data_IF_877375302009
#
_entry.id   IF_877375302009
#
_cell.length_a   1.000
_cell.length_b   1.000
_cell.length_c   1.000
_cell.angle_alpha   90.00
_cell.angle_beta   90.00
_cell.angle_gamma   90.00
#
_symmetry.space_group_name_H-M   'P 1'
#
loop_
_entity.id
_entity.type
_entity.pdbx_description
1 polymer ?
#
# COMPACT_ATOMS: atom_id res chain seq x y z
N UNK A 1 16.98 -7.93 20.75
CA UNK A 1 17.12 -6.29 19.72
C UNK A 1 18.26 -5.65 20.79
N UNK A 2 19.04 -4.73 19.85
CA UNK A 2 20.18 -4.15 19.46
C UNK A 2 19.51 -2.53 20.09
N UNK A 3 20.35 -2.01 20.63
CA UNK A 3 20.33 -0.58 20.84
C UNK A 3 19.48 0.51 19.96
N UNK A 4 20.29 0.17 18.50
CA UNK A 4 20.13 0.61 17.40
C UNK A 4 18.35 0.32 16.95
N UNK A 5 18.24 -0.73 17.22
CA UNK A 5 16.65 -1.49 17.06
C UNK A 5 15.38 -1.16 17.60
N UNK A 6 15.53 -0.99 19.31
CA UNK A 6 15.01 0.14 20.02
C UNK A 6 14.80 1.22 19.82
N UNK A 7 16.19 2.19 19.11
CA UNK A 7 16.08 3.36 18.66
C UNK A 7 14.86 3.94 17.51
N UNK A 8 15.30 2.94 16.27
CA UNK A 8 14.23 2.95 15.49
C UNK A 8 12.66 2.34 15.71
N UNK A 9 12.46 1.88 16.72
CA UNK A 9 11.08 1.51 16.95
C UNK A 9 10.33 2.51 17.73
N UNK A 10 11.22 2.77 18.70
CA UNK A 10 10.87 3.78 19.15
C UNK A 10 10.47 5.26 18.67
N UNK A 11 11.33 5.75 17.55
CA UNK A 11 11.34 6.87 16.30
C UNK A 11 9.99 6.87 15.40
N UNK A 12 9.72 5.16 15.17
CA UNK A 12 8.46 5.06 14.13
C UNK A 12 7.33 5.51 15.22
N UNK A 13 7.19 5.06 16.54
CA UNK A 13 5.95 4.89 17.35
C UNK A 13 5.75 6.54 17.88
N UNK A 14 7.00 7.22 17.95
CA UNK A 14 6.35 8.86 18.14
C UNK A 14 6.23 9.80 16.98
N UNK A 15 6.60 9.37 15.41
CA UNK A 15 6.75 9.24 14.31
C UNK A 15 5.43 9.05 13.85
N UNK A 16 4.88 8.54 14.49
CA UNK A 16 3.35 7.82 14.01
C UNK A 16 2.36 8.78 14.54
N UNK A 17 2.64 8.51 16.05
CA UNK A 17 1.96 9.84 16.97
C UNK A 17 1.77 10.91 16.79
N UNK A 18 3.23 11.48 16.61
CA UNK A 18 2.76 13.22 16.45
C UNK A 18 3.62 13.68 15.38
N UNK A 19 3.79 13.18 14.66
CA UNK A 19 4.42 13.34 13.01
C UNK A 19 5.77 13.49 13.20
N UNK A 20 6.44 12.93 11.83
CA UNK A 20 8.47 13.36 11.92
C UNK A 20 8.62 14.62 11.63
N UNK A 21 7.90 16.12 11.47
CA UNK A 21 8.43 17.02 11.63
C UNK A 21 8.53 18.06 12.73
N UNK A 22 7.52 17.27 13.86
CA UNK A 22 7.40 17.67 15.32
C UNK A 22 8.49 17.10 16.33
N UNK A 23 8.73 15.78 16.10
CA UNK A 23 9.94 15.04 16.69
C UNK A 23 11.30 15.43 17.06
N UNK A 24 12.05 15.96 18.06
CA UNK A 24 13.26 16.15 18.14
C UNK A 24 13.77 14.89 18.88
N UNK A 25 15.33 14.98 18.49
CA UNK A 25 16.33 13.82 18.98
C UNK A 25 16.06 13.89 20.76
N UNK A 26 16.11 15.01 20.99
CA UNK A 26 15.88 14.84 22.37
C UNK A 26 14.69 14.55 23.50
N UNK A 27 13.62 14.66 22.42
CA UNK A 27 12.44 13.78 22.75
C UNK A 27 12.57 12.17 22.42
N UNK A 28 13.15 12.03 22.03
CA UNK A 28 13.59 10.52 21.27
C UNK A 28 14.31 9.81 22.67
N UNK A 29 15.39 10.62 22.98
CA UNK A 29 16.45 10.59 23.70
C UNK A 29 15.71 9.99 25.65
N UNK A 30 14.70 10.67 25.41
CA UNK A 30 13.68 11.28 26.87
C UNK A 30 12.78 9.55 27.58
N UNK A 31 12.30 9.34 25.44
CA UNK A 31 11.15 8.29 25.64
C UNK A 31 12.07 7.30 26.15
N UNK A 32 12.92 7.35 25.42
CA UNK A 32 14.09 6.12 25.81
C UNK A 32 14.54 5.48 26.90
N UNK A 33 14.52 6.31 28.01
CA UNK A 33 15.05 7.04 28.82
C UNK A 33 17.04 7.39 29.36
N UNK A 34 17.17 7.41 27.47
CA UNK A 34 18.70 7.33 27.94
C UNK A 34 19.60 8.78 27.20
N UNK A 35 20.54 9.13 27.73
CA UNK A 35 21.23 10.42 27.36
C UNK A 35 21.11 10.84 26.09
N UNK A 36 21.25 11.95 25.50
CA UNK A 36 21.30 12.17 24.46
C UNK A 36 22.61 12.25 23.74
N UNK A 37 23.94 11.90 24.65
CA UNK A 37 24.88 11.71 23.99
C UNK A 37 24.85 10.16 23.74
N UNK A 38 24.26 9.41 24.05
CA UNK A 38 24.30 8.20 23.85
C UNK A 38 23.38 7.45 22.44
N UNK A 39 22.25 8.37 22.42
CA UNK A 39 21.41 8.80 21.18
C UNK A 39 22.27 8.80 20.30
N UNK A 40 22.84 10.18 20.50
CA UNK A 40 24.26 10.87 18.81
C UNK A 40 25.23 9.69 18.40
N UNK A 41 25.38 8.75 19.67
CA UNK A 41 26.40 7.94 19.41
C UNK A 41 25.69 6.92 18.33
N UNK A 42 24.12 6.46 18.31
CA UNK A 42 23.60 5.64 17.13
C UNK A 42 23.35 6.32 15.82
N UNK A 43 22.88 7.58 16.58
CA UNK A 43 22.32 8.26 15.14
C UNK A 43 22.47 9.94 15.44
N UNK A 44 23.29 10.53 14.99
CA UNK A 44 23.65 11.84 14.74
C UNK A 44 22.68 12.85 14.31
N UNK A 45 21.82 12.45 13.68
CA UNK A 45 20.41 13.24 13.86
C UNK A 45 19.23 12.36 12.70
N UNK A 46 18.36 13.60 12.88
CA UNK A 46 17.05 12.46 12.64
C UNK A 46 16.89 12.00 11.19
N UNK A 47 17.59 12.00 10.40
CA UNK A 47 17.79 12.01 9.01
C UNK A 47 18.29 10.73 8.64
N UNK A 48 19.70 10.40 9.49
CA UNK A 48 19.75 8.92 9.85
C UNK A 48 19.11 8.02 10.03
N UNK A 49 17.95 8.55 11.55
CA UNK A 49 17.24 7.53 11.91
C UNK A 49 15.64 7.48 10.70
N UNK A 50 15.51 8.10 9.80
CA UNK A 50 14.55 7.98 8.43
C UNK A 50 15.41 7.54 7.27
N UNK A 51 16.62 7.24 6.90
CA UNK A 51 17.15 6.27 6.14
C UNK A 51 17.38 4.97 6.56
N UNK A 52 17.07 4.58 8.08
CA UNK A 52 17.46 3.44 8.36
C UNK A 52 15.92 2.50 8.68
N UNK A 53 14.61 3.52 8.89
CA UNK A 53 13.81 3.70 8.28
C UNK A 53 13.05 3.11 7.04
N UNK A 54 13.41 4.08 6.05
CA UNK A 54 13.61 3.27 4.91
C UNK A 54 14.10 2.06 4.12
N UNK A 55 15.47 1.66 5.06
CA UNK A 55 16.02 0.42 4.89
C UNK A 55 15.17 -1.01 5.26
N UNK A 56 14.41 -0.76 6.40
CA UNK A 56 13.70 -1.21 7.02
C UNK A 56 12.15 -1.77 6.18
N UNK A 57 12.21 -0.64 6.05
CA UNK A 57 10.68 -0.63 5.06
C UNK A 57 10.96 -1.50 3.38
N UNK A 58 12.22 -1.40 2.90
CA UNK A 58 12.58 -2.12 1.68
C UNK A 58 12.65 -3.16 2.43
N UNK A 59 13.17 -3.92 2.73
CA UNK A 59 13.03 -5.29 3.58
C UNK A 59 11.73 -5.59 3.63
N UNK A 60 11.17 -5.22 4.45
CA UNK A 60 9.81 -5.28 4.51
C UNK A 60 8.87 -5.83 3.25
N UNK A 61 8.95 -4.44 2.38
CA UNK A 61 8.12 -4.95 0.75
C UNK A 61 9.00 -6.02 0.36
N UNK A 62 9.85 -5.93 0.26
CA UNK A 62 11.16 -7.64 -0.41
C UNK A 62 10.27 -8.71 0.27
N UNK A 63 10.33 -9.00 1.79
CA UNK A 63 9.47 -9.96 1.95
C UNK A 63 8.06 -10.19 1.61
N UNK A 64 7.20 -9.08 1.47
CA UNK A 64 5.49 -9.25 1.16
C UNK A 64 5.73 -9.48 -0.18
N UNK A 65 6.60 -9.18 -1.24
CA UNK A 65 6.44 -9.36 -2.66
C UNK A 65 7.09 -10.72 -2.50
N UNK A 66 8.11 -11.67 -1.96
CA UNK A 66 8.05 -12.76 -2.00
C UNK A 66 6.54 -13.81 -1.62
N UNK A 67 5.61 -13.79 -1.43
CA UNK A 67 4.21 -14.10 -1.15
C UNK A 67 3.65 -14.26 -2.78
N UNK A 68 4.49 -13.23 -3.76
CA UNK A 68 3.64 -13.33 -5.05
C UNK A 68 3.99 -14.49 -5.59
N UNK A 69 3.20 -15.00 -6.05
CA UNK A 69 3.71 -16.25 -7.46
C UNK A 69 4.14 -15.06 -8.57
N UNK A 70 5.21 -16.13 -9.31
CA UNK A 70 6.06 -16.28 -10.33
C UNK A 70 5.50 -15.84 -11.81
N UNK A 71 3.83 -15.89 -11.62
CA UNK A 71 3.31 -15.80 -12.70
C UNK A 71 1.53 -15.55 -12.18
N UNK A 72 1.32 -14.81 -13.24
CA UNK A 72 0.09 -14.24 -12.98
C UNK A 72 -0.97 -14.81 -12.49
N UNK A 73 -1.34 -14.27 -11.71
CA UNK A 73 -2.41 -15.06 -10.62
C UNK A 73 -3.25 -13.75 -10.26
N UNK A 74 -5.08 -14.53 -9.62
CA UNK A 74 -5.88 -13.38 -9.03
C UNK A 74 -5.26 -13.31 -7.53
N UNK A 75 -4.39 -13.63 -6.75
CA UNK A 75 -3.93 -14.17 -5.43
C UNK A 75 -2.46 -13.03 -5.61
N UNK A 76 -1.93 -12.71 -6.83
CA UNK A 76 -1.52 -11.70 -6.32
C UNK A 76 -2.00 -10.13 -6.12
N UNK A 77 -2.88 -9.62 -6.94
CA UNK A 77 -3.60 -9.00 -6.13
C UNK A 77 -4.19 -8.62 -5.25
N UNK A 78 -4.30 -9.74 -4.45
CA UNK A 78 -4.41 -9.76 -2.88
C UNK A 78 -3.30 -9.49 -2.15
N UNK A 79 -1.98 -10.31 -2.32
CA UNK A 79 -0.86 -10.01 -1.73
C UNK A 79 -0.69 -8.09 -1.78
N UNK A 80 -0.81 -8.04 -2.98
CA UNK A 80 -0.29 -6.34 -3.08
C UNK A 80 -1.47 -5.49 -1.88
N UNK A 81 -2.52 -5.58 -2.29
CA UNK A 81 -3.81 -4.97 -1.63
C UNK A 81 -3.42 -5.76 -0.21
N UNK A 82 -2.78 -6.44 0.72
CA UNK A 82 -2.39 -6.87 2.10
C UNK A 82 -1.20 -5.79 2.55
N UNK A 83 -0.34 -6.08 1.46
CA UNK A 83 1.04 -5.73 1.68
C UNK A 83 1.26 -4.34 2.12
N UNK A 84 0.51 -3.50 1.10
CA UNK A 84 0.05 -1.81 1.41
C UNK A 84 -0.23 -1.89 2.82
N UNK A 85 -1.59 -2.14 2.69
CA UNK A 85 -2.14 -1.69 3.69
C UNK A 85 -1.55 -2.19 5.20
N UNK A 86 -0.71 -3.46 5.54
CA UNK A 86 0.32 -3.79 6.36
C UNK A 86 0.93 -2.73 7.01
N UNK A 87 1.80 -2.25 5.77
CA UNK A 87 2.89 -1.23 5.90
C UNK A 87 2.61 0.31 5.67
N UNK A 88 0.95 0.66 5.11
CA UNK A 88 0.41 1.91 5.99
C UNK A 88 0.21 1.66 7.34
N UNK A 89 -0.04 0.71 7.50
CA UNK A 89 -0.49 0.53 8.90
C UNK A 89 0.71 1.36 10.35
N UNK A 90 1.47 0.20 9.82
CA UNK A 90 3.01 0.15 10.55
C UNK A 90 3.76 1.65 10.30
N UNK A 91 3.58 2.32 9.27
CA UNK A 91 4.24 3.33 8.90
C UNK A 91 3.45 4.77 8.40
N UNK A 92 1.97 5.20 9.37
CA UNK A 92 0.96 5.58 8.65
C UNK A 92 1.61 7.37 8.44
N UNK A 93 3.18 8.09 9.07
CA UNK A 93 3.70 8.63 8.94
C UNK A 93 4.38 9.30 7.41
N UNK A 94 4.62 7.86 7.21
CA UNK A 94 5.24 7.89 5.40
C UNK A 94 4.35 8.18 4.85
N UNK A 95 2.93 7.51 4.81
CA UNK A 95 1.87 7.50 3.74
C UNK A 95 1.30 8.97 3.86
N UNK A 96 1.34 9.38 5.46
CA UNK A 96 0.05 10.52 4.93
C UNK A 96 0.86 11.83 4.93
N UNK A 97 1.85 12.17 4.76
CA UNK A 97 2.70 13.34 5.10
C UNK A 97 3.84 13.05 3.88
N UNK A 98 3.91 14.43 2.71
CA UNK A 98 4.45 14.42 1.94
C UNK A 98 5.45 14.88 2.14
N UNK A 99 5.73 15.59 3.13
CA UNK A 99 7.44 15.96 3.29
C UNK A 99 8.30 14.50 3.83
N UNK A 100 7.34 13.83 4.39
CA UNK A 100 8.64 12.73 4.30
C UNK A 100 8.61 12.27 3.13
N UNK A 101 7.44 11.84 1.68
CA UNK A 101 7.83 11.08 0.97
C UNK A 101 8.37 11.54 0.08
N UNK A 102 8.72 13.05 0.32
CA UNK A 102 9.85 13.88 -0.68
C UNK A 102 11.09 13.60 -0.01
N UNK A 103 11.46 12.79 0.85
CA UNK A 103 13.08 12.97 1.86
C UNK A 103 13.54 11.43 0.84
N UNK A 104 14.96 11.49 0.20
CA UNK A 104 14.99 11.05 -0.66
C UNK A 104 15.48 9.48 -0.68
N UNK A 105 15.55 8.95 0.67
CA UNK A 105 15.96 7.28 0.72
C UNK A 105 14.06 6.54 0.95
N UNK A 106 13.35 7.67 1.74
CA UNK A 106 11.98 7.29 1.51
C UNK A 106 11.33 7.27 0.06
N UNK A 107 11.24 8.51 -0.99
CA UNK A 107 11.09 8.20 -2.22
C UNK A 107 11.44 7.21 -3.64
N UNK A 108 12.77 6.95 -2.77
CA UNK A 108 13.54 5.57 -3.97
C UNK A 108 12.67 4.53 -3.58
N UNK A 109 12.73 4.21 -2.20
CA UNK A 109 11.25 2.80 -1.62
C UNK A 109 10.40 2.99 -2.37
N UNK A 110 9.45 4.17 -2.16
CA UNK A 110 8.22 4.36 -2.59
C UNK A 110 7.84 4.39 -4.30
N UNK A 111 8.69 5.06 -4.70
CA UNK A 111 8.79 4.95 -6.34
C UNK A 111 9.34 3.46 -6.85
N UNK A 112 10.03 2.87 -6.03
CA UNK A 112 10.40 1.81 -6.77
C UNK A 112 9.28 0.47 -6.90
N UNK A 113 8.68 0.68 -5.32
CA UNK A 113 7.33 0.01 -4.96
C UNK A 113 6.32 -0.10 -6.07
N UNK A 114 5.74 1.30 -5.68
CA UNK A 114 4.82 1.72 -7.08
C UNK A 114 5.43 1.11 -8.59
N UNK A 115 6.27 1.85 -8.96
CA UNK A 115 6.64 1.33 -10.19
C UNK A 115 6.10 -0.23 -10.59
N UNK A 116 6.96 -1.15 -9.62
CA UNK A 116 7.00 -2.68 -10.13
C UNK A 116 5.62 -3.15 -9.91
N UNK A 117 5.08 -2.39 -8.80
CA UNK A 117 3.31 -2.90 -8.80
C UNK A 117 2.72 -2.46 -9.83
N UNK A 118 2.82 -1.48 -10.93
CA UNK A 118 2.33 -0.90 -11.53
C UNK A 118 2.93 -1.83 -12.88
N UNK A 119 4.08 -1.95 -13.35
CA UNK A 119 4.23 -3.01 -14.14
C UNK A 119 3.88 -4.38 -14.33
N UNK A 120 4.02 -4.80 -12.41
CA UNK A 120 3.26 -6.15 -12.66
C UNK A 120 1.81 -6.38 -12.91
N UNK A 121 1.12 -5.19 -12.75
CA UNK A 121 -0.22 -5.35 -12.82
C UNK A 121 -0.85 -5.12 -14.68
N UNK A 122 0.13 -4.39 -15.01
CA UNK A 122 0.02 -4.06 -16.79
C UNK A 122 0.70 -5.50 -17.51
N UNK A 123 1.82 -6.23 -17.07
CA UNK A 123 2.30 -7.45 -17.21
C UNK A 123 0.77 -8.65 -16.95
N UNK A 124 0.22 -8.50 -15.99
CA UNK A 124 -0.80 -9.77 -15.55
C UNK A 124 -2.32 -9.35 -16.49
N UNK A 125 -2.77 -7.77 -17.22
CA UNK A 125 -3.32 -7.76 -17.65
C UNK A 125 -2.86 -8.34 -19.17
N UNK A 126 -1.27 -7.77 -19.49
CA UNK A 126 -1.32 -8.19 -21.11
C UNK A 126 -1.46 -10.05 -20.85
N UNK A 127 -0.84 -10.73 -20.41
CA UNK A 127 -1.00 -11.99 -19.80
C UNK A 127 -2.36 -12.36 -19.68
N UNK A 128 -3.24 -11.62 -18.96
CA UNK A 128 -4.90 -12.12 -19.26
C UNK A 128 -5.43 -12.14 -20.75
N UNK A 129 -4.92 -10.80 -21.50
CA UNK A 129 -5.46 -10.70 -22.86
C UNK A 129 -5.20 -11.79 -23.71
N UNK A 130 -3.85 -12.11 -23.77
CA UNK A 130 -3.03 -13.29 -24.50
C UNK A 130 -3.67 -14.90 -24.49
N UNK A 131 -4.39 -14.79 -23.02
CA UNK A 131 -4.75 -16.18 -22.76
C UNK A 131 -6.14 -16.53 -23.30
N UNK A 132 -6.69 -14.96 -23.80
CA UNK A 132 -8.10 -14.99 -23.91
C UNK A 132 -9.29 -14.80 -22.21
N UNK A 133 -8.82 -14.28 -21.35
CA UNK A 133 -9.77 -14.19 -20.22
C UNK A 133 -9.85 -12.50 -19.59
N UNK A 134 -8.89 -11.49 -20.91
CA UNK A 134 -9.58 -10.48 -21.27
C UNK A 134 -9.76 -9.84 -22.19
N UNK A 135 -10.61 -8.85 -22.57
CA UNK A 135 -10.74 -8.35 -24.13
C UNK A 135 -9.36 -7.96 -24.46
N UNK A 136 -9.50 -7.63 -25.46
CA UNK A 136 -8.10 -6.49 -26.58
C UNK A 136 -8.38 -5.28 -26.03
N UNK A 137 -7.34 -4.08 -25.65
CA UNK A 137 -7.54 -3.01 -25.04
C UNK A 137 -8.43 -1.87 -26.48
N UNK A 138 -9.39 -1.54 -25.86
CA UNK A 138 -10.29 -0.33 -26.34
C UNK A 138 -9.06 0.32 -27.51
N UNK A 139 -8.10 1.37 -26.82
CA UNK A 139 -6.95 1.90 -27.26
C UNK A 139 -5.62 1.83 -26.61
N UNK A 140 -4.78 2.09 -27.14
CA UNK A 140 -3.57 2.09 -26.62
C UNK A 140 -2.93 2.67 -25.42
N UNK A 141 -2.83 1.41 -24.15
CA UNK A 141 -2.59 2.24 -22.94
C UNK A 141 -3.54 2.36 -22.10
N UNK A 142 -4.65 1.68 -22.45
CA UNK A 142 -5.53 1.40 -21.62
C UNK A 142 -5.61 0.88 -20.39
N UNK A 143 -4.49 -0.45 -20.39
CA UNK A 143 -4.56 -1.49 -19.89
C UNK A 143 -3.49 -1.02 -18.50
N UNK A 144 -2.04 -0.31 -19.08
CA UNK A 144 -1.82 0.34 -18.20
C UNK A 144 -2.31 1.44 -17.51
N UNK A 145 -2.99 2.10 -18.03
CA UNK A 145 -4.00 3.44 -17.00
C UNK A 145 -4.79 2.33 -16.41
N UNK A 146 -5.31 1.25 -16.09
CA UNK A 146 -5.96 0.29 -15.35
C UNK A 146 -5.00 -0.14 -14.59
N UNK A 147 -3.56 -0.42 -14.91
CA UNK A 147 -2.66 -0.50 -13.96
C UNK A 147 -2.19 0.38 -12.94
N UNK A 148 -2.19 1.63 -13.34
CA UNK A 148 -2.25 3.03 -12.42
C UNK A 148 -3.12 2.92 -11.26
N UNK A 149 -4.38 2.95 -12.08
CA UNK A 149 -5.52 3.10 -11.26
C UNK A 149 -5.58 2.38 -10.07
N UNK A 150 -5.45 0.82 -10.51
CA UNK A 150 -5.52 -0.16 -9.43
C UNK A 150 -4.39 -0.01 -7.89
N UNK A 151 -3.75 0.74 -8.78
CA UNK A 151 -2.30 1.07 -7.40
C UNK A 151 -2.47 2.19 -6.83
N UNK A 152 -3.80 3.59 -7.75
CA UNK A 152 -3.87 4.32 -6.86
C UNK A 152 -5.06 3.90 -5.73
N UNK A 153 -6.11 3.09 -6.33
CA UNK A 153 -7.17 2.62 -5.63
C UNK A 153 -6.06 1.66 -4.04
N UNK A 154 -5.19 1.46 -4.57
CA UNK A 154 -4.91 0.11 -3.06
C UNK A 154 -3.79 1.21 -2.24
N UNK A 155 -2.67 2.14 -2.63
CA UNK A 155 -2.43 3.04 -2.24
C UNK A 155 -2.80 3.89 -1.30
N UNK A 156 -4.25 4.93 -1.47
CA UNK A 156 -4.68 5.67 -1.01
C UNK A 156 -6.22 5.10 -0.18
N UNK A 157 -6.49 3.84 -0.12
CA UNK A 157 -7.25 3.19 0.51
C UNK A 157 -7.68 3.75 2.08
N UNK A 158 -6.51 3.31 2.32
CA UNK A 158 -6.63 3.05 3.88
C UNK A 158 -6.83 5.18 4.07
N UNK A 159 -6.26 5.93 3.08
CA UNK A 159 -6.26 7.47 3.28
C UNK A 159 -7.52 7.78 3.08
N UNK A 160 -8.52 7.50 2.60
CA UNK A 160 -9.81 7.83 2.34
C UNK A 160 -11.02 7.69 3.29
N UNK A 161 -10.21 6.59 4.28
CA UNK A 161 -11.31 6.28 5.37
C UNK A 161 -11.13 7.48 6.53
N UNK A 162 -10.54 8.49 6.60
CA UNK A 162 -9.53 9.33 7.61
C UNK A 162 -10.61 10.68 6.96
N UNK A 163 -11.08 10.56 5.37
CA UNK A 163 -11.48 11.92 4.68
C UNK A 163 -13.01 11.70 5.28
N UNK A 164 -13.32 10.48 4.50
CA UNK A 164 -14.72 9.52 5.01
C UNK A 164 -15.48 9.86 6.75
N UNK A 165 -14.16 9.49 7.50
CA UNK A 165 -14.74 9.57 8.96
C UNK A 165 -15.67 8.01 9.24
N UNK A 166 -15.41 7.32 8.53
CA UNK A 166 -16.07 6.28 8.02
C UNK A 166 -15.43 5.46 8.45
N UNK A 167 -15.62 4.55 10.04
CA UNK A 167 -15.15 3.17 10.58
C UNK A 167 -15.89 1.95 10.39
N UNK A 168 -16.37 1.94 9.29
CA UNK A 168 -17.08 0.39 8.42
C UNK A 168 -16.08 -0.23 7.99
N UNK A 169 -16.12 -1.48 7.98
CA UNK A 169 -15.32 -2.51 7.48
C UNK A 169 -15.30 -2.08 6.05
N UNK A 170 -14.44 -1.94 4.98
CA UNK A 170 -13.86 -1.71 3.94
C UNK A 170 -13.26 -2.70 3.07
N UNK A 171 -13.93 -3.38 1.73
CA UNK A 171 -12.79 -3.88 1.03
C UNK A 171 -12.58 -3.59 -0.34
N UNK A 172 -10.89 -3.29 -0.17
CA UNK A 172 -10.51 -2.48 -1.27
C UNK A 172 -10.25 -3.42 -2.57
N UNK A 173 -10.28 -4.83 -1.60
CA UNK A 173 -10.29 -5.90 -3.37
C UNK A 173 -11.48 -5.84 -4.30
N UNK A 174 -12.42 -5.24 -2.86
CA UNK A 174 -14.12 -5.88 -4.08
C UNK A 174 -13.82 -4.04 -5.15
N UNK A 175 -13.47 -3.50 -4.66
CA UNK A 175 -13.46 -2.14 -5.40
C UNK A 175 -12.33 -1.97 -6.17
N UNK A 176 -11.26 -2.68 -6.34
CA UNK A 176 -10.21 -2.90 -7.08
C UNK A 176 -11.04 -3.94 -8.28
N UNK A 177 -11.03 -4.83 -7.76
CA UNK A 177 -11.96 -6.09 -8.92
C UNK A 177 -13.40 -5.69 -9.55
N UNK A 178 -14.05 -4.36 -9.11
CA UNK A 178 -14.98 -3.90 -9.73
C UNK A 178 -14.46 -2.90 -10.90
N UNK A 179 -13.42 -2.33 -10.86
CA UNK A 179 -12.92 -1.91 -11.83
C UNK A 179 -12.07 -2.46 -13.07
N UNK A 180 -11.57 -3.59 -12.73
CA UNK A 180 -11.10 -4.84 -13.20
C UNK A 180 -12.47 -5.65 -14.29
N UNK A 181 -12.77 -5.85 -13.71
CA UNK A 181 -13.84 -7.23 -14.22
C UNK A 181 -14.90 -6.65 -15.41
N UNK A 182 -15.27 -5.32 -15.76
CA UNK A 182 -15.59 -5.42 -17.01
C UNK A 182 -14.64 -5.25 -18.25
N UNK A 183 -13.55 -5.94 -18.06
CA UNK A 183 -12.66 -6.55 -19.29
C UNK A 183 -12.25 -7.64 -19.46
N UNK A 184 -13.19 -8.23 -18.23
CA UNK A 184 -13.15 -9.84 -18.75
C UNK A 184 -13.97 -10.26 -20.00
N UNK A 185 -13.48 -11.36 -20.61
CA UNK A 185 -13.80 -12.60 -21.22
C UNK A 185 -15.10 -13.14 -20.70
N UNK A 186 -16.22 -13.68 -21.10
CA UNK A 186 -16.42 -14.63 -20.37
C UNK A 186 -15.63 -16.07 -20.03
N UNK A 187 -14.69 -16.01 -20.57
CA UNK A 187 -13.96 -16.98 -19.87
C UNK A 187 -13.41 -16.76 -18.59
N UNK A 188 -13.05 -15.50 -19.01
CA UNK A 188 -12.25 -14.73 -17.32
C UNK A 188 -12.93 -14.82 -16.55
N UNK A 189 -14.29 -14.28 -16.78
CA UNK A 189 -15.61 -14.24 -15.66
C UNK A 189 -15.58 -15.55 -14.69
N UNK A 190 -15.66 -16.90 -15.82
CA UNK A 190 -15.33 -18.36 -15.20
C UNK A 190 -14.61 -18.38 -14.06
N UNK A 191 -13.47 -18.16 -14.52
CA UNK A 191 -11.97 -18.40 -13.82
C UNK A 191 -12.18 -17.50 -12.80
N UNK A 192 -12.55 -16.06 -12.91
CA UNK A 192 -12.19 -15.58 -11.83
C UNK A 192 -13.44 -15.78 -10.88
N UNK A 193 -14.55 -16.23 -11.54
CA UNK A 193 -15.88 -17.45 -10.10
C UNK A 193 -15.38 -18.28 -9.43
N UNK A 194 -14.73 -19.50 -10.46
CA UNK A 194 -13.79 -20.24 -9.95
C UNK A 194 -12.89 -20.26 -8.69
N UNK A 195 -12.28 -19.18 -8.99
CA UNK A 195 -11.29 -18.51 -7.58
C UNK A 195 -12.01 -18.01 -6.74
N UNK A 196 -12.55 -17.45 -6.74
CA UNK A 196 -13.41 -16.48 -5.21
C UNK A 196 -14.51 -17.26 -4.85
N UNK A 197 -15.41 -17.63 -5.93
CA UNK A 197 -16.60 -17.82 -5.81
C UNK A 197 -17.53 -17.35 -6.28
N UNK A 198 -19.27 -17.59 -6.38
CA UNK A 198 -20.07 -17.09 -7.17
C UNK A 198 -20.68 -15.24 -6.33
N UNK A 199 -20.89 -16.11 -4.57
CA UNK A 199 -20.80 -15.12 -3.62
C UNK A 199 -20.11 -13.47 -3.74
N UNK A 200 -18.71 -13.53 -3.66
CA UNK A 200 -18.30 -12.64 -3.99
C UNK A 200 -17.93 -11.97 -5.12
N UNK A 201 -18.80 -12.44 -6.37
CA UNK A 201 -18.69 -11.67 -7.86
C UNK A 201 -20.17 -10.67 -7.01
N UNK A 202 -21.44 -11.14 -6.42
CA UNK A 202 -22.39 -10.84 -6.45
C UNK A 202 -22.00 -9.16 -5.53
N UNK A 203 -21.02 -9.70 -4.54
CA UNK A 203 -20.95 -8.70 -3.59
C UNK A 203 -19.59 -7.07 -4.16
N UNK A 204 -19.24 -7.28 -5.23
CA UNK A 204 -18.62 -6.33 -5.85
C UNK A 204 -18.91 -5.08 -5.70
N UNK A 205 -20.03 -4.89 -5.91
CA UNK A 205 -20.80 -3.36 -6.15
C UNK A 205 -21.21 -2.87 -4.43
N UNK A 206 -20.52 -3.91 -3.79
CA UNK A 206 -20.98 -2.66 -2.22
C UNK A 206 -19.23 -3.37 -1.32
N UNK A 207 -18.39 -2.29 -1.50
CA UNK A 207 -17.09 -2.21 -1.43
C UNK A 207 -16.75 -1.94 0.69
N UNK A 208 -18.27 -1.29 0.92
CA UNK A 208 -18.04 -0.52 2.31
C UNK A 208 -19.42 -1.59 2.68
N UNK A 209 -19.26 -1.40 4.03
CA UNK A 209 -20.33 -2.31 5.07
C UNK A 209 -21.63 -1.38 4.82
N UNK A 210 -21.12 -0.01 5.08
CA UNK A 210 -22.28 1.33 5.06
C UNK A 210 -22.20 2.23 4.01
N UNK A 211 -22.59 2.49 3.17
CA UNK A 211 -22.86 3.27 2.33
C UNK A 211 -23.57 4.75 2.85
N UNK A 212 -22.76 5.43 3.92
CA UNK A 212 -23.59 6.51 4.47
C UNK A 212 -24.09 7.29 3.77
N UNK A 213 -25.17 7.61 3.13
CA UNK A 213 -26.09 8.77 2.49
C UNK A 213 -25.64 9.70 2.55
N UNK A 214 -25.04 10.09 3.17
CA UNK A 214 -24.66 11.73 3.39
C UNK A 214 -23.15 12.21 2.94
N UNK A 215 -22.43 11.35 1.84
CA UNK A 215 -21.49 11.93 0.97
C UNK A 215 -22.36 12.64 -0.08
N UNK A 216 -23.36 12.17 -0.70
CA UNK A 216 -23.55 12.77 -1.91
C UNK A 216 -25.17 13.57 -1.88
N UNK A 217 -25.33 14.60 -0.94
CA UNK A 217 -26.44 15.57 -0.71
C UNK A 217 -25.41 16.77 -2.08
N UNK A 218 -25.75 16.58 -3.10
CA UNK A 218 -25.25 17.94 -4.30
C UNK A 218 -26.33 19.02 -4.01
#
# INVERSE_FOLDING_TARGET
MTTKEKIIESAIELFNRQGYGVVTLTELADHLEMSRGNLAYHFRDKELILEEIARNLQREIDEEMKKRRDFPAFSNLQVDIKSYHKLQLKYPFIFGNNSVLQHAAIHEVMNSWAAKTIQNNTEAFAFAVKEGNMQPEPFPGQYHNLAINTWIIIYFWLSQKNVRKDSSRDDAEKMVWSTILPHFTAKGIKAFEKHYGKNFVQTLGKPFEKVTQQLWVF
#
